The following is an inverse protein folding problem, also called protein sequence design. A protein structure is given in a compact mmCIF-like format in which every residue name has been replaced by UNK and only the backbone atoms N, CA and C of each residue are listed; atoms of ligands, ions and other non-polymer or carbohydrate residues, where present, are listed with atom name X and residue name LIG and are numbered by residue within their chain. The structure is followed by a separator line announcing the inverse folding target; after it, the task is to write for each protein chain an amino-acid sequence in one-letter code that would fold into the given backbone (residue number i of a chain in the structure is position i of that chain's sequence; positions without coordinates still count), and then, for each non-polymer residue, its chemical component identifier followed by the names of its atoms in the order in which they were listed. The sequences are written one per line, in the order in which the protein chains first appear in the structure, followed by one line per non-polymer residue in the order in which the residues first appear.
data_IF_083278546980
#
_entry.id   IF_083278546980
#
_cell.length_a   1.000
_cell.length_b   1.000
_cell.length_c   1.000
_cell.angle_alpha   90.00
_cell.angle_beta   90.00
_cell.angle_gamma   90.00
#
_symmetry.space_group_name_H-M   'P 1'
#
loop_
_entity.id
_entity.type
_entity.pdbx_description
1 polymer ?
#
# COMPACT_ATOMS: atom_id res chain seq x y z
N UNK A 1 -14.09 -3.93 -47.43
CA UNK A 1 -15.31 -3.22 -47.65
C UNK A 1 -16.09 -4.63 -46.86
N UNK A 2 -16.20 -4.96 -45.36
CA UNK A 2 -16.82 -5.61 -44.99
C UNK A 2 -17.23 -5.18 -43.68
N UNK A 3 -18.54 -4.12 -44.16
CA UNK A 3 -19.22 -4.20 -42.74
C UNK A 3 -19.64 -5.44 -41.90
N UNK A 4 -19.20 -6.00 -40.78
CA UNK A 4 -19.56 -6.41 -39.91
C UNK A 4 -20.72 -6.04 -39.07
N UNK A 5 -21.63 -5.84 -39.08
CA UNK A 5 -22.65 -5.22 -38.30
C UNK A 5 -22.66 -5.96 -36.60
N UNK A 6 -22.22 -4.95 -36.25
CA UNK A 6 -22.18 -4.87 -34.16
C UNK A 6 -23.84 -4.87 -34.02
N UNK A 7 -23.74 -6.73 -33.37
CA UNK A 7 -24.91 -6.98 -32.70
C UNK A 7 -25.01 -6.26 -31.50
N UNK A 8 -25.69 -5.38 -31.32
CA UNK A 8 -25.84 -4.86 -30.06
C UNK A 8 -26.78 -5.34 -29.07
N UNK A 9 -25.84 -5.54 -28.26
CA UNK A 9 -26.51 -6.64 -27.15
C UNK A 9 -27.78 -6.39 -26.29
N UNK A 10 -28.98 -6.68 -26.57
CA UNK A 10 -30.31 -5.98 -25.81
C UNK A 10 -30.00 -6.21 -24.47
N UNK A 11 -30.20 -4.60 -23.63
CA UNK A 11 -30.27 -4.85 -22.43
C UNK A 11 -30.81 -6.03 -21.33
N UNK A 12 -29.85 -6.41 -20.95
CA UNK A 12 -30.26 -7.52 -19.72
C UNK A 12 -31.42 -6.94 -18.98
N UNK A 13 -33.15 -7.64 -19.00
CA UNK A 13 -34.00 -7.11 -18.75
C UNK A 13 -33.68 -6.96 -16.81
N UNK A 14 -34.39 -6.47 -16.61
CA UNK A 14 -34.22 -5.92 -14.64
C UNK A 14 -34.53 -7.30 -14.05
N UNK A 15 -33.38 -7.30 -13.49
CA UNK A 15 -33.38 -9.07 -12.75
C UNK A 15 -34.85 -8.27 -11.19
N UNK A 16 -35.62 -9.10 -11.85
CA UNK A 16 -36.80 -9.04 -10.87
C UNK A 16 -36.15 -9.49 -9.47
N UNK A 17 -35.81 -8.18 -8.37
CA UNK A 17 -35.78 -8.56 -6.97
C UNK A 17 -36.62 -8.64 -6.45
N UNK A 18 -37.14 -10.00 -5.73
CA UNK A 18 -38.34 -10.21 -5.54
C UNK A 18 -38.72 -9.60 -4.23
N UNK A 19 -40.33 -9.56 -3.60
CA UNK A 19 -40.58 -8.78 -3.09
C UNK A 19 -39.97 -8.48 -1.62
N UNK A 20 -38.81 -9.05 -1.39
CA UNK A 20 -38.86 -9.16 -0.13
C UNK A 20 -37.35 -7.76 -0.10
N UNK A 21 -36.51 -7.48 -1.31
CA UNK A 21 -35.61 -6.46 -1.67
C UNK A 21 -36.43 -5.01 -2.32
N UNK A 22 -37.77 -4.63 -2.25
CA UNK A 22 -38.52 -3.45 -2.55
C UNK A 22 -38.10 -3.23 -1.28
N UNK A 23 -38.79 -3.90 -0.10
CA UNK A 23 -38.63 -3.55 1.56
C UNK A 23 -37.66 -3.27 1.83
N UNK A 24 -36.44 -3.43 1.45
CA UNK A 24 -34.97 -3.07 2.01
C UNK A 24 -34.76 -1.73 1.41
N UNK A 25 -35.09 -1.95 0.70
CA UNK A 25 -34.59 -0.73 -0.60
C UNK A 25 -35.70 0.46 0.10
N UNK A 26 -36.84 0.40 0.66
CA UNK A 26 -37.88 1.51 1.04
C UNK A 26 -37.72 1.38 2.64
N UNK A 27 -36.83 0.34 3.39
CA UNK A 27 -36.60 0.99 4.64
C UNK A 27 -35.28 1.69 4.89
N UNK A 28 -34.22 1.52 3.41
CA UNK A 28 -33.15 2.84 3.36
C UNK A 28 -33.09 4.30 3.17
N UNK A 29 -34.54 4.40 2.23
CA UNK A 29 -34.85 5.41 1.55
C UNK A 29 -36.11 6.33 2.86
N UNK A 30 -36.43 6.07 4.08
CA UNK A 30 -37.21 6.60 5.18
C UNK A 30 -36.47 6.38 6.44
N UNK A 31 -35.19 6.42 6.22
CA UNK A 31 -34.30 6.75 7.62
C UNK A 31 -34.20 7.87 6.89
N UNK A 32 -34.94 8.79 7.65
CA UNK A 32 -35.22 10.26 7.77
C UNK A 32 -33.95 10.88 7.98
N UNK A 33 -34.08 12.02 6.75
CA UNK A 33 -33.08 12.91 7.00
C UNK A 33 -32.64 13.72 8.76
N UNK A 34 -33.66 13.39 9.36
CA UNK A 34 -33.70 13.37 11.11
C UNK A 34 -33.02 12.78 12.04
N UNK A 35 -33.21 11.16 11.41
CA UNK A 35 -32.49 10.29 11.83
C UNK A 35 -30.98 10.00 11.92
N UNK A 36 -30.53 10.18 10.32
CA UNK A 36 -29.46 10.70 9.86
C UNK A 36 -28.93 11.30 10.53
N UNK A 37 -29.35 12.90 10.03
CA UNK A 37 -28.41 13.93 11.18
C UNK A 37 -28.29 13.54 12.82
N UNK A 38 -29.12 12.98 13.83
CA UNK A 38 -29.34 12.59 14.55
C UNK A 38 -28.14 11.94 15.12
N UNK A 39 -27.61 10.57 14.24
CA UNK A 39 -26.55 9.74 14.11
C UNK A 39 -25.31 10.39 14.20
N UNK A 40 -25.16 11.60 12.95
CA UNK A 40 -24.45 12.29 12.69
C UNK A 40 -23.98 13.09 14.17
N UNK A 41 -25.10 13.89 14.56
CA UNK A 41 -24.61 14.64 16.27
C UNK A 41 -24.21 13.87 17.08
N UNK A 42 -24.72 12.36 17.08
CA UNK A 42 -24.12 11.52 18.06
C UNK A 42 -22.74 10.98 17.82
N UNK A 43 -22.20 10.84 16.28
CA UNK A 43 -21.19 10.49 16.16
C UNK A 43 -20.23 11.87 16.47
N UNK A 44 -20.23 12.96 16.17
CA UNK A 44 -19.55 14.08 15.86
C UNK A 44 -19.33 14.76 17.75
N UNK A 45 -20.67 14.11 18.72
CA UNK A 45 -20.41 14.71 20.12
C UNK A 45 -19.03 13.17 20.53
N UNK A 46 -19.69 12.31 20.11
CA UNK A 46 -18.61 10.99 20.40
C UNK A 46 -17.07 11.42 20.13
N UNK A 47 -16.71 11.60 18.80
CA UNK A 47 -15.42 12.14 18.26
C UNK A 47 -14.95 13.56 18.96
N UNK A 48 -15.72 14.77 19.65
CA UNK A 48 -15.52 16.11 20.28
C UNK A 48 -15.05 15.05 21.80
N UNK A 49 -15.78 14.31 22.10
CA UNK A 49 -15.65 13.94 23.54
C UNK A 49 -14.49 12.77 23.89
N UNK A 50 -13.86 11.94 22.65
CA UNK A 50 -12.55 11.58 22.38
C UNK A 50 -11.69 12.29 22.42
N UNK A 51 -11.51 13.52 21.79
CA UNK A 51 -10.94 15.16 21.79
C UNK A 51 -10.78 15.16 23.15
N UNK A 52 -11.18 15.74 23.42
CA UNK A 52 -11.47 16.37 24.94
C UNK A 52 -10.63 15.50 26.15
N UNK A 53 -11.24 13.84 25.98
CA UNK A 53 -10.43 12.97 26.93
C UNK A 53 -8.70 12.85 26.05
N UNK A 54 -8.70 12.92 24.80
CA UNK A 54 -7.42 13.16 23.97
C UNK A 54 -6.46 14.59 24.69
N UNK A 55 -7.08 15.53 24.93
CA UNK A 55 -6.87 16.84 25.51
C UNK A 55 -6.02 17.07 26.83
N UNK A 56 -7.26 15.95 27.69
CA UNK A 56 -6.97 15.84 29.46
C UNK A 56 -6.33 14.68 29.36
N UNK A 57 -5.56 13.67 28.26
CA UNK A 57 -4.83 13.09 28.73
C UNK A 57 -3.25 13.56 28.18
N UNK A 58 -3.46 14.79 27.56
CA UNK A 58 -1.71 15.61 27.33
C UNK A 58 -1.83 16.47 27.94
N UNK A 59 -1.41 16.37 29.35
CA UNK A 59 -0.59 16.94 29.83
C UNK A 59 0.52 18.64 29.02
N UNK A 60 0.15 19.69 29.66
CA UNK A 60 0.83 20.45 28.55
C UNK A 60 2.42 20.31 28.25
N UNK A 61 3.01 19.40 29.33
CA UNK A 61 4.34 19.17 29.33
C UNK A 61 4.77 17.97 27.59
N UNK A 62 3.63 17.02 28.06
CA UNK A 62 3.90 16.11 26.68
C UNK A 62 3.49 16.78 25.45
N UNK A 63 2.81 17.67 25.00
CA UNK A 63 2.38 18.82 23.57
C UNK A 63 3.99 19.21 23.85
N UNK A 64 4.57 19.94 25.28
CA UNK A 64 5.70 20.60 24.90
C UNK A 64 7.06 20.21 24.29
N UNK A 65 7.22 18.60 24.67
CA UNK A 65 8.12 17.81 24.67
C UNK A 65 8.25 17.40 23.36
N UNK A 66 6.75 17.12 22.69
CA UNK A 66 6.84 16.60 21.26
C UNK A 66 7.28 17.89 19.89
N UNK A 67 8.75 18.22 20.01
CA UNK A 67 8.85 19.25 19.49
C UNK A 67 8.76 19.05 18.02
N UNK A 68 9.06 17.69 17.28
CA UNK A 68 8.69 17.34 15.93
C UNK A 68 7.19 17.18 15.58
N UNK A 69 6.02 17.27 16.25
CA UNK A 69 4.86 17.22 16.32
C UNK A 69 4.77 18.87 15.66
N UNK A 70 5.17 19.78 16.54
CA UNK A 70 5.17 21.13 16.31
C UNK A 70 5.49 21.64 15.41
N UNK A 71 7.07 21.07 14.97
CA UNK A 71 7.76 21.17 13.65
C UNK A 71 6.76 20.94 12.48
N UNK A 72 6.16 19.55 12.72
CA UNK A 72 4.99 19.55 11.68
C UNK A 72 3.96 20.27 11.03
N UNK A 73 3.27 20.55 12.37
CA UNK A 73 2.04 21.22 12.33
C UNK A 73 2.64 22.36 11.64
N UNK A 74 3.55 23.42 11.81
CA UNK A 74 4.09 24.39 11.36
C UNK A 74 4.79 24.97 9.92
N UNK A 75 5.20 23.40 10.04
CA UNK A 75 5.47 23.40 8.50
C UNK A 75 4.27 23.06 7.26
N UNK A 76 3.13 22.90 8.11
CA UNK A 76 1.93 22.41 7.29
C UNK A 76 1.63 23.94 7.17
N UNK A 77 1.13 24.26 8.29
CA UNK A 77 0.54 25.73 8.70
C UNK A 77 1.45 26.97 7.67
N UNK A 78 2.88 26.59 7.65
CA UNK A 78 3.72 27.24 6.62
C UNK A 78 3.69 27.27 5.31
N UNK A 79 2.96 25.89 4.93
CA UNK A 79 3.11 25.61 3.52
C UNK A 79 2.05 26.70 2.76
N UNK A 80 2.78 27.34 1.47
CA UNK A 80 2.01 27.97 0.53
C UNK A 80 0.35 27.93 0.27
N UNK A 81 0.23 26.45 0.76
CA UNK A 81 -0.86 25.34 -0.03
C UNK A 81 -2.10 25.45 1.08
N UNK A 82 -1.68 25.78 2.39
CA UNK A 82 -3.26 26.48 3.94
C UNK A 82 -3.81 27.78 3.40
N UNK A 83 -4.50 27.68 3.44
CA UNK A 83 -5.61 28.56 3.09
C UNK A 83 -6.65 28.71 4.49
N UNK A 84 -6.03 29.84 5.24
CA UNK A 84 -7.14 29.96 6.57
C UNK A 84 -8.26 30.94 6.52
N UNK A 85 -9.54 30.26 6.23
CA UNK A 85 -10.85 31.34 6.33
C UNK A 85 -11.62 31.15 7.34
N UNK A 86 -12.10 32.84 7.99
CA UNK A 86 -12.80 32.76 8.96
C UNK A 86 -14.38 31.50 8.92
N UNK A 87 -14.61 31.41 9.62
CA UNK A 87 -15.93 30.31 9.62
C UNK A 87 -16.91 31.08 9.69
N UNK A 88 -17.30 32.09 9.88
CA UNK A 88 -18.03 33.02 9.93
C UNK A 88 -18.63 33.94 8.08
N UNK A 89 -17.43 33.37 7.67
CA UNK A 89 -17.19 34.19 6.22
C UNK A 89 -17.69 32.91 4.84
N UNK A 90 -18.48 32.47 5.05
CA UNK A 90 -18.88 30.99 4.11
C UNK A 90 -18.81 31.72 2.70
N UNK A 91 -18.91 32.57 2.53
CA UNK A 91 -18.92 33.03 0.86
C UNK A 91 -17.68 33.01 0.42
N UNK A 92 -16.32 34.07 1.10
CA UNK A 92 -15.49 33.52 1.11
C UNK A 92 -14.46 32.30 1.35
N UNK A 93 -14.88 31.38 1.95
CA UNK A 93 -14.70 29.70 2.28
C UNK A 93 -14.83 29.54 0.59
N UNK A 94 -16.18 29.51 0.35
CA UNK A 94 -16.39 28.54 -0.75
C UNK A 94 -15.83 29.37 -1.83
N UNK A 95 -15.67 30.41 -2.31
CA UNK A 95 -15.14 30.99 -3.23
C UNK A 95 -13.62 30.49 -3.14
N UNK A 96 -12.49 31.16 -2.45
CA UNK A 96 -11.37 29.80 -1.74
C UNK A 96 -11.47 28.54 -2.45
N UNK A 97 -12.72 28.00 -1.70
CA UNK A 97 -12.32 26.65 -2.23
C UNK A 97 -12.58 26.62 -3.64
N UNK A 98 -13.69 27.34 -4.50
CA UNK A 98 -14.00 26.78 -5.77
C UNK A 98 -12.52 27.21 -6.66
N UNK A 99 -12.18 28.62 -6.30
CA UNK A 99 -10.28 28.70 -6.79
C UNK A 99 -9.42 27.51 -6.74
N UNK A 100 -9.64 26.97 -5.21
CA UNK A 100 -8.21 26.22 -5.20
C UNK A 100 -8.47 24.42 -5.41
N UNK A 101 -10.01 24.42 -5.16
CA UNK A 101 -10.36 23.35 -6.09
C UNK A 101 -10.88 23.71 -7.48
N UNK A 102 -9.44 23.36 -8.37
CA UNK A 102 -9.94 23.44 -9.66
C UNK A 102 -10.57 22.60 -9.93
N UNK A 103 -11.74 22.36 -9.73
CA UNK A 103 -12.84 21.41 -10.20
C UNK A 103 -13.17 21.65 -11.79
N UNK A 104 -12.77 22.56 -12.38
CA UNK A 104 -12.15 22.49 -13.72
C UNK A 104 -11.17 21.78 -14.36
N UNK A 105 -10.36 21.58 -13.73
CA UNK A 105 -9.50 20.70 -14.04
C UNK A 105 -10.15 19.24 -14.16
N UNK A 106 -10.94 18.63 -13.69
CA UNK A 106 -11.47 17.18 -14.45
C UNK A 106 -11.68 17.58 -15.56
N UNK A 107 -11.36 16.39 -16.47
CA UNK A 107 -11.23 16.55 -17.70
C UNK A 107 -12.52 16.44 -18.32
N UNK A 108 -13.43 17.22 -19.18
CA UNK A 108 -14.92 17.19 -19.66
C UNK A 108 -15.56 15.88 -19.86
N UNK A 109 -14.65 14.97 -20.63
CA UNK A 109 -14.86 13.88 -20.88
C UNK A 109 -13.57 12.41 -20.95
N UNK A 110 -13.56 11.86 -20.01
CA UNK A 110 -12.27 10.87 -20.14
C UNK A 110 -12.30 10.26 -21.28
N UNK A 111 -11.24 9.31 -21.46
CA UNK A 111 -10.93 8.75 -22.39
C UNK A 111 -11.62 7.62 -22.07
N UNK A 112 -11.56 6.81 -23.00
CA UNK A 112 -11.93 5.34 -23.04
C UNK A 112 -10.89 4.40 -22.29
N UNK A 113 -9.85 4.69 -22.87
CA UNK A 113 -8.67 3.73 -22.22
C UNK A 113 -8.95 4.03 -20.66
N UNK A 114 -8.61 5.11 -20.34
CA UNK A 114 -8.77 6.12 -18.71
C UNK A 114 -10.09 5.16 -18.26
N UNK A 115 -10.68 4.92 -18.67
CA UNK A 115 -12.07 4.18 -17.82
C UNK A 115 -12.13 2.84 -17.69
N UNK A 116 -11.19 1.89 -19.29
CA UNK A 116 -10.73 0.85 -18.57
C UNK A 116 -9.61 0.72 -18.00
N UNK A 117 -8.55 1.82 -18.04
CA UNK A 117 -7.38 1.50 -16.65
C UNK A 117 -7.89 1.60 -15.37
N UNK A 118 -8.74 2.52 -15.24
CA UNK A 118 -9.43 2.94 -13.80
C UNK A 118 -10.95 1.64 -13.29
N UNK A 119 -11.22 0.58 -14.29
CA UNK A 119 -12.00 -0.41 -13.98
C UNK A 119 -10.90 -1.59 -13.96
N UNK A 120 -9.61 -1.82 -14.58
CA UNK A 120 -9.09 -2.90 -13.95
C UNK A 120 -8.15 -2.46 -12.93
N UNK A 121 -7.99 -0.86 -12.12
CA UNK A 121 -7.63 -1.08 -11.12
C UNK A 121 -8.13 -1.24 -9.95
N UNK A 122 -9.78 -0.91 -10.19
CA UNK A 122 -10.29 -0.97 -9.09
C UNK A 122 -11.13 -3.01 -8.72
N UNK A 123 -10.89 -3.58 -10.11
CA UNK A 123 -10.46 -5.34 -10.32
C UNK A 123 -9.19 -5.58 -9.45
N UNK A 124 -8.28 -5.22 -9.37
CA UNK A 124 -6.91 -5.05 -8.91
C UNK A 124 -7.19 -4.92 -6.97
N UNK A 125 -7.90 -3.67 -6.44
CA UNK A 125 -7.91 -3.54 -5.21
C UNK A 125 -8.90 -4.90 -4.61
N UNK A 126 -10.09 -4.64 -5.23
CA UNK A 126 -11.22 -5.92 -5.10
C UNK A 126 -10.31 -7.47 -4.45
N UNK A 127 -9.53 -7.87 -5.56
CA UNK A 127 -8.45 -8.94 -5.85
C UNK A 127 -7.68 -9.28 -4.39
N UNK A 128 -7.00 -7.96 -4.32
CA UNK A 128 -5.89 -7.84 -3.30
C UNK A 128 -6.71 -7.84 -1.95
N UNK A 129 -8.12 -7.02 -1.87
CA UNK A 129 -9.07 -7.40 -1.04
C UNK A 129 -9.27 -8.48 -0.33
N UNK A 130 -10.07 -9.44 -1.20
CA UNK A 130 -10.47 -10.57 -0.91
C UNK A 130 -9.52 -12.14 -1.01
N UNK A 131 -8.30 -12.09 -1.70
CA UNK A 131 -7.16 -12.63 -1.13
C UNK A 131 -6.49 -12.28 0.59
N UNK A 132 -6.11 -11.20 0.74
CA UNK A 132 -6.20 -10.40 2.34
C UNK A 132 -7.09 -11.06 3.23
N UNK A 133 -8.34 -11.47 2.83
CA UNK A 133 -9.41 -11.47 3.77
C UNK A 133 -8.99 -13.21 3.85
N UNK A 134 -8.42 -14.20 3.04
CA UNK A 134 -8.43 -15.08 2.84
C UNK A 134 -6.97 -15.64 3.88
N UNK A 135 -6.13 -15.00 3.59
CA UNK A 135 -4.72 -15.06 4.49
C UNK A 135 -4.89 -14.57 5.56
N UNK A 136 -5.66 -13.78 5.90
CA UNK A 136 -6.40 -13.68 7.77
C UNK A 136 -7.01 -13.89 8.33
N UNK A 137 -8.14 -15.14 7.84
CA UNK A 137 -8.66 -16.41 7.95
C UNK A 137 -7.58 -17.53 8.47
N UNK A 138 -6.89 -17.96 7.27
CA UNK A 138 -5.78 -18.74 7.57
C UNK A 138 -4.94 -18.39 8.45
N UNK A 139 -4.64 -17.32 8.77
CA UNK A 139 -3.44 -17.02 10.10
C UNK A 139 -4.27 -17.15 11.19
N UNK A 140 -5.54 -17.00 11.08
CA UNK A 140 -6.51 -17.58 12.90
C UNK A 140 -6.79 -18.38 12.86
N UNK A 141 -7.20 -19.78 11.23
CA UNK A 141 -7.08 -20.58 12.43
C UNK A 141 -5.72 -21.82 12.03
N UNK A 142 -4.36 -21.15 11.89
CA UNK A 142 -2.92 -21.77 11.94
C UNK A 142 -2.98 -21.48 13.64
N UNK A 143 -3.45 -19.84 13.93
CA UNK A 143 -3.30 -20.06 15.44
C UNK A 143 -4.09 -20.69 16.53
N UNK A 144 -5.49 -20.94 15.84
CA UNK A 144 -6.66 -21.89 16.65
C UNK A 144 -5.92 -22.91 16.64
N UNK A 145 -5.68 -23.21 15.91
CA UNK A 145 -5.12 -24.98 16.10
C UNK A 145 -3.52 -25.28 16.72
N UNK A 146 -2.98 -24.44 16.79
CA UNK A 146 -1.34 -23.41 17.59
C UNK A 146 -1.64 -24.21 19.33
N UNK A 147 -2.75 -23.29 19.02
CA UNK A 147 -3.29 -23.08 20.74
C UNK A 147 -4.23 -24.11 20.99
N UNK A 148 -4.71 -24.74 20.45
CA UNK A 148 -5.57 -26.23 20.81
C UNK A 148 -4.77 -27.30 21.05
N UNK A 149 -3.05 -27.46 19.94
CA UNK A 149 -2.19 -28.38 20.36
C UNK A 149 -1.30 -28.14 22.00
N UNK A 150 -1.32 -26.63 21.77
CA UNK A 150 -0.17 -26.39 23.23
C UNK A 150 -1.31 -26.22 24.33
N UNK A 151 -2.80 -26.36 24.46
CA UNK A 151 -3.46 -27.05 25.22
C UNK A 151 -3.63 -27.86 26.19
N UNK A 152 -3.43 -29.01 25.00
CA UNK A 152 -3.37 -30.37 25.07
C UNK A 152 -2.19 -31.13 25.25
N UNK A 153 -1.68 -30.90 24.95
CA UNK A 153 0.30 -30.91 25.38
C UNK A 153 0.52 -30.49 26.81
N UNK A 154 -0.14 -29.48 27.55
CA UNK A 154 -0.41 -28.92 28.97
C UNK A 154 -1.34 -30.21 29.84
N UNK A 155 -2.49 -30.00 29.17
CA UNK A 155 -3.54 -30.82 30.01
C UNK A 155 -2.94 -32.63 29.65
N UNK A 156 -2.27 -32.85 29.36
CA UNK A 156 -2.03 -34.76 28.72
C UNK A 156 -0.55 -34.36 30.20
N UNK A 157 0.25 -33.38 30.24
CA UNK A 157 1.39 -32.71 31.23
C UNK A 157 0.65 -33.08 32.41
N UNK A 158 0.38 -32.45 32.51
CA UNK A 158 -0.59 -31.92 34.03
C UNK A 158 -1.71 -33.02 34.63
N UNK A 159 -2.16 -34.03 33.59
CA UNK A 159 -2.52 -34.99 33.92
C UNK A 159 -2.31 -36.46 34.60
N UNK A 160 -1.24 -36.50 34.02
CA UNK A 160 -0.59 -37.80 34.00
C UNK A 160 0.37 -37.95 35.25
N UNK A 161 0.91 -37.17 36.45
CA UNK A 161 1.05 -37.13 37.27
C UNK A 161 0.08 -37.54 38.91
N UNK A 162 -1.40 -36.76 38.05
CA UNK A 162 -2.07 -36.45 38.67
C UNK A 162 -3.36 -38.29 38.99
N UNK A 163 -3.06 -39.04 38.23
CA UNK A 163 -3.96 -39.93 37.47
C UNK A 163 -3.14 -40.95 37.13
N UNK A 164 -2.07 -41.62 37.78
CA UNK A 164 -1.52 -42.50 37.10
C UNK A 164 -1.73 -43.97 37.02
N UNK A 165 -3.26 -44.22 37.19
CA UNK A 165 -3.62 -45.41 37.67
C UNK A 165 -4.66 -45.43 35.89
N UNK A 166 -5.38 -44.37 35.54
CA UNK A 166 -5.83 -43.81 34.28
C UNK A 166 -5.04 -43.63 33.25
N UNK A 167 -3.88 -43.25 33.12
CA UNK A 167 -2.85 -42.74 32.00
C UNK A 167 -1.77 -43.62 32.29
N UNK A 168 -1.20 -44.57 31.14
CA UNK A 168 -0.12 -45.25 31.15
C UNK A 168 0.75 -44.30 30.36
N UNK A 169 2.42 -44.06 31.12
CA UNK A 169 2.72 -43.40 31.16
C UNK A 169 3.37 -43.65 29.70
N UNK A 170 3.61 -45.01 29.57
CA UNK A 170 4.67 -44.97 27.87
C UNK A 170 2.97 -44.30 27.10
N UNK A 171 1.86 -44.44 26.74
CA UNK A 171 0.85 -43.62 26.01
C UNK A 171 0.93 -42.51 26.10
N UNK A 172 1.19 -42.03 27.87
CA UNK A 172 1.01 -40.58 27.79
C UNK A 172 2.82 -39.86 27.14
N UNK A 173 3.92 -40.88 27.15
CA UNK A 173 4.92 -40.40 26.17
C UNK A 173 4.66 -40.21 24.93
N UNK A 174 4.11 -41.15 24.22
CA UNK A 174 3.93 -41.32 22.62
C UNK A 174 3.29 -40.07 22.28
N UNK A 175 1.91 -39.77 22.85
CA UNK A 175 1.13 -38.89 22.70
C UNK A 175 1.68 -37.49 22.64
N UNK A 176 2.17 -37.49 23.77
CA UNK A 176 2.67 -36.07 23.90
C UNK A 176 4.10 -35.75 22.79
N UNK A 177 4.75 -37.20 22.00
CA UNK A 177 5.76 -36.77 20.88
C UNK A 177 5.24 -36.76 19.94
N UNK A 178 3.50 -37.49 19.59
CA UNK A 178 3.11 -36.88 18.09
C UNK A 178 2.33 -35.73 18.29
N UNK A 179 1.68 -35.43 19.31
CA UNK A 179 1.27 -33.53 19.98
C UNK A 179 2.17 -32.55 19.29
N UNK A 180 4.06 -32.79 19.93
CA UNK A 180 4.73 -32.32 19.93
C UNK A 180 5.10 -31.97 18.23
N UNK A 181 5.36 -32.96 17.63
CA UNK A 181 5.66 -33.27 16.19
C UNK A 181 4.58 -32.41 15.49
N UNK A 182 3.13 -32.40 15.71
CA UNK A 182 2.32 -31.30 14.77
C UNK A 182 2.34 -30.38 15.02
N UNK A 183 2.71 -30.20 16.15
CA UNK A 183 2.83 -28.28 16.43
C UNK A 183 3.68 -28.06 15.91
N UNK A 184 5.25 -28.80 15.48
CA UNK A 184 6.85 -28.34 14.87
C UNK A 184 5.83 -28.43 13.83
N UNK A 185 5.43 -29.56 12.96
CA UNK A 185 5.13 -29.03 11.68
C UNK A 185 4.05 -27.83 10.85
N UNK A 186 3.24 -27.79 12.49
CA UNK A 186 2.37 -26.61 12.16
C UNK A 186 2.60 -25.38 11.94
N UNK A 187 3.69 -25.25 12.86
CA UNK A 187 4.68 -23.98 12.83
C UNK A 187 5.58 -23.84 11.80
N UNK A 188 6.15 -24.95 11.26
CA UNK A 188 7.40 -24.83 9.68
C UNK A 188 5.69 -24.51 8.98
N UNK A 189 5.23 -24.72 8.64
CA UNK A 189 4.32 -24.62 7.65
C UNK A 189 3.76 -23.20 7.47
N UNK A 190 3.39 -22.95 9.05
CA UNK A 190 2.82 -21.64 9.03
C UNK A 190 4.26 -20.42 8.68
N UNK A 191 5.29 -20.84 9.05
CA UNK A 191 6.81 -20.14 8.81
C UNK A 191 7.10 -20.25 7.25
N UNK A 192 6.90 -21.13 6.56
CA UNK A 192 6.35 -20.98 5.11
C UNK A 192 5.83 -20.19 4.41
N UNK A 193 4.43 -20.54 4.97
CA UNK A 193 3.36 -19.62 4.32
C UNK A 193 3.36 -17.70 4.82
N UNK A 194 3.71 -17.69 6.12
CA UNK A 194 3.71 -16.15 6.14
C UNK A 194 2.55 -15.86 6.62
N UNK A 195 1.28 -16.31 7.03
CA UNK A 195 -0.07 -15.82 6.10
C UNK A 195 -0.20 -13.82 7.31
N UNK A 196 0.60 -13.71 8.23
CA UNK A 196 0.34 -12.62 8.37
C UNK A 196 1.14 -10.90 7.72
N UNK A 197 2.41 -11.42 6.88
CA UNK A 197 3.27 -10.41 6.51
C UNK A 197 2.27 -10.19 4.85
N UNK A 198 2.24 -11.65 4.00
CA UNK A 198 1.23 -11.67 3.46
C UNK A 198 0.00 -10.72 3.33
N UNK A 199 -1.06 -10.73 4.58
CA UNK A 199 -2.28 -10.24 4.72
C UNK A 199 -1.73 -8.78 4.54
N UNK A 200 -0.95 -8.31 5.51
CA UNK A 200 -0.26 -6.59 5.47
C UNK A 200 0.06 -6.11 4.14
N UNK A 201 1.03 -6.94 3.54
CA UNK A 201 1.35 -6.31 2.02
C UNK A 201 0.24 -6.20 0.97
N UNK A 202 -0.95 -7.55 1.02
CA UNK A 202 -1.91 -7.08 0.31
C UNK A 202 -2.69 -6.18 0.47
N UNK A 203 -3.02 -5.68 1.81
CA UNK A 203 -3.80 -4.44 2.32
C UNK A 203 -2.95 -3.24 2.70
N UNK A 204 -1.81 -3.23 2.20
CA UNK A 204 -1.00 -2.09 2.25
C UNK A 204 -0.96 -1.83 0.36
N UNK A 205 -0.63 -3.19 -0.20
CA UNK A 205 -0.67 -2.61 -2.08
C UNK A 205 -2.02 -2.01 -2.52
N UNK A 206 -3.50 -2.79 -1.60
CA UNK A 206 -4.57 -2.20 -2.62
C UNK A 206 -4.78 -0.71 -1.96
N UNK A 207 -4.45 -0.52 -0.76
CA UNK A 207 -4.30 1.01 -0.19
C UNK A 207 -3.50 1.97 -1.35
N UNK A 208 -2.73 1.52 -1.68
CA UNK A 208 -1.11 2.05 -2.60
C UNK A 208 -2.07 2.31 -3.95
N UNK A 209 -3.43 1.06 -4.60
CA UNK A 209 -3.80 1.19 -5.88
C UNK A 209 -4.80 2.43 -5.75
N UNK A 210 -5.82 1.92 -4.67
CA UNK A 210 -6.60 2.81 -4.09
C UNK A 210 -6.37 4.53 -4.01
N UNK A 211 -4.85 4.77 -3.44
CA UNK A 211 -4.87 5.87 -3.33
C UNK A 211 -4.01 6.40 -4.42
N UNK A 212 -3.50 5.97 -5.63
CA UNK A 212 -3.38 6.01 -7.07
C UNK A 212 -4.50 6.52 -7.94
N UNK A 213 -5.72 5.47 -7.78
CA UNK A 213 -6.89 5.98 -8.43
C UNK A 213 -7.58 7.34 -8.23
N UNK A 214 -7.39 7.37 -6.58
CA UNK A 214 -8.04 8.90 -6.37
C UNK A 214 -6.51 9.95 -7.18
N UNK A 215 -5.26 9.85 -7.11
CA UNK A 215 -4.83 11.06 -7.55
C UNK A 215 -4.68 11.14 -9.22
N UNK A 216 -5.40 10.22 -9.76
CA UNK A 216 -5.58 9.89 -11.25
C UNK A 216 -6.60 10.80 -11.44
N UNK A 217 -8.29 10.56 -10.80
CA UNK A 217 -9.57 10.82 -10.60
C UNK A 217 -9.31 12.29 -10.42
N UNK A 218 -8.30 12.74 -9.69
CA UNK A 218 -8.42 14.07 -8.81
C UNK A 218 -7.48 14.86 -9.72
N UNK A 219 -6.54 14.02 -10.32
CA UNK A 219 -5.69 15.14 -11.68
C UNK A 219 -4.21 15.80 -10.47
N UNK A 220 -4.42 14.72 -9.35
CA UNK A 220 -3.66 15.35 -8.27
C UNK A 220 -1.96 14.82 -8.91
N UNK A 221 -0.94 15.43 -7.61
CA UNK A 221 0.60 15.03 -7.75
C UNK A 221 1.43 14.75 -9.19
N UNK A 222 1.70 13.92 -9.84
CA UNK A 222 1.96 13.32 -10.83
C UNK A 222 1.25 13.10 -12.53
N UNK A 223 -0.15 13.12 -11.89
CA UNK A 223 -1.02 13.38 -12.74
C UNK A 223 -1.58 14.62 -12.97
N UNK A 224 -1.28 15.84 -12.21
CA UNK A 224 -1.37 17.29 -12.93
C UNK A 224 -0.93 17.71 -14.19
N UNK A 225 -1.66 18.16 -14.87
CA UNK A 225 -1.22 18.85 -15.79
C UNK A 225 0.37 19.76 -15.31
N UNK A 226 1.61 19.21 -15.75
CA UNK A 226 2.67 20.50 -15.83
C UNK A 226 2.06 21.85 -16.80
N UNK A 227 1.30 22.07 -16.12
CA UNK A 227 1.00 23.33 -17.26
C UNK A 227 2.07 24.74 -16.67
N UNK A 228 2.96 24.68 -16.13
CA UNK A 228 4.18 25.47 -15.59
C UNK A 228 4.82 26.04 -16.77
N UNK A 229 4.07 26.93 -17.23
CA UNK A 229 4.36 27.39 -18.24
C UNK A 229 5.24 27.58 -19.55
N UNK A 230 5.89 26.17 -20.11
CA UNK A 230 7.15 26.07 -20.40
C UNK A 230 7.00 25.13 -21.83
N UNK A 231 6.08 24.22 -21.67
CA UNK A 231 5.90 23.38 -22.93
C UNK A 231 4.58 23.33 -23.26
N UNK A 232 4.53 24.06 -25.06
CA UNK A 232 3.35 23.93 -25.70
C UNK A 232 3.19 22.49 -25.95
N UNK A 233 2.58 21.85 -24.87
CA UNK A 233 2.26 20.28 -25.13
C UNK A 233 0.27 20.73 -24.89
N UNK A 234 0.03 19.88 -26.39
CA UNK A 234 -1.88 20.07 -26.26
C UNK A 234 -2.37 19.15 -25.21
N UNK A 235 -3.19 19.90 -24.76
CA UNK A 235 -4.09 19.10 -23.41
C UNK A 235 -4.05 17.59 -23.95
N UNK A 236 -4.73 17.03 -25.03
CA UNK A 236 -4.71 15.58 -25.29
C UNK A 236 -3.20 14.92 -25.55
N UNK A 237 -2.24 15.37 -24.79
CA UNK A 237 -1.24 14.22 -25.43
C UNK A 237 -0.71 14.74 -23.50
N UNK A 238 -0.78 15.30 -23.11
CA UNK A 238 -0.90 15.80 -20.99
C UNK A 238 -1.90 14.20 -20.76
N UNK A 239 -3.04 14.20 -21.10
CA UNK A 239 -3.98 13.18 -20.79
C UNK A 239 -3.54 11.80 -20.98
N UNK A 240 -2.93 11.62 -22.54
CA UNK A 240 -1.97 10.47 -22.59
C UNK A 240 -0.96 10.33 -22.04
N UNK A 241 -0.56 10.84 -20.99
CA UNK A 241 0.83 11.00 -20.25
C UNK A 241 0.79 10.88 -18.74
N UNK A 242 -0.43 11.45 -18.55
CA UNK A 242 -1.62 11.12 -17.41
C UNK A 242 -1.94 9.30 -17.34
N UNK A 243 -2.54 8.58 -18.14
CA UNK A 243 -2.83 7.77 -18.59
C UNK A 243 -1.57 6.04 -18.49
N UNK A 244 -0.83 6.61 -19.37
CA UNK A 244 0.74 6.04 -19.45
C UNK A 244 1.71 6.00 -18.21
N UNK A 245 1.60 6.98 -17.30
CA UNK A 245 2.05 6.89 -16.23
C UNK A 245 1.27 5.79 -15.16
N UNK A 246 -0.04 6.37 -14.90
CA UNK A 246 -0.77 5.44 -14.33
C UNK A 246 -0.73 4.12 -14.44
N UNK A 247 -0.96 3.68 -16.09
CA UNK A 247 -0.32 2.28 -16.33
C UNK A 247 1.13 1.85 -15.95
N UNK A 248 1.69 2.50 -15.87
CA UNK A 248 3.51 1.89 -15.36
C UNK A 248 3.22 2.10 -13.68
N UNK A 249 2.29 2.98 -12.88
CA UNK A 249 2.16 2.74 -11.67
C UNK A 249 1.54 1.56 -11.02
N UNK A 250 0.69 1.34 -11.80
CA UNK A 250 -0.19 0.16 -11.45
C UNK A 250 0.51 -1.10 -11.69
N UNK A 251 1.21 -1.51 -12.64
CA UNK A 251 2.37 -2.42 -13.15
C UNK A 251 3.21 -2.30 -11.74
N UNK A 252 3.76 -0.98 -11.73
CA UNK A 252 5.15 -0.95 -10.83
C UNK A 252 4.48 -1.86 -9.27
N UNK A 253 3.13 -1.55 -9.17
CA UNK A 253 2.38 -2.21 -7.74
C UNK A 253 2.37 -3.62 -7.50
N UNK A 254 1.41 -3.90 -9.07
CA UNK A 254 1.70 -5.07 -9.00
C UNK A 254 2.76 -6.26 -8.75
N UNK A 255 3.96 -5.48 -9.60
CA UNK A 255 5.36 -5.98 -9.37
C UNK A 255 6.35 -6.07 -8.14
N UNK A 256 5.52 -4.77 -7.16
CA UNK A 256 5.51 -4.92 -5.76
C UNK A 256 4.86 -5.88 -5.52
N UNK A 257 4.12 -6.12 -5.24
CA UNK A 257 3.29 -7.37 -4.66
C UNK A 257 3.70 -8.71 -4.80
N UNK A 258 3.86 -8.69 -5.93
CA UNK A 258 4.82 -10.42 -6.52
C UNK A 258 5.76 -10.37 -5.74
N UNK A 259 6.81 -9.57 -5.78
CA UNK A 259 8.06 -9.52 -5.07
C UNK A 259 7.57 -9.61 -3.19
N UNK A 260 6.92 -8.87 -2.74
CA UNK A 260 6.94 -8.67 -1.42
C UNK A 260 6.27 -9.64 -0.99
N UNK A 261 5.44 -10.33 -1.59
CA UNK A 261 4.36 -11.39 -0.91
C UNK A 261 4.97 -13.19 -1.02
N UNK A 262 6.07 -13.49 -1.69
CA UNK A 262 6.48 -15.12 -2.25
C UNK A 262 5.37 -15.04 -3.42
N UNK A 263 4.20 -14.43 -3.91
CA UNK A 263 3.36 -14.66 -4.27
C UNK A 263 3.69 -15.48 -6.15
N UNK A 264 4.59 -15.50 -6.55
CA UNK A 264 5.32 -15.64 -7.93
C UNK A 264 5.12 -17.07 -7.83
N UNK A 265 5.00 -18.04 -7.08
CA UNK A 265 5.18 -19.77 -6.68
C UNK A 265 3.56 -19.81 -6.90
N UNK A 266 2.80 -18.82 -6.58
CA UNK A 266 1.47 -19.69 -6.89
C UNK A 266 0.43 -19.08 -7.52
N UNK A 267 -0.39 -19.98 -8.21
CA UNK A 267 -1.34 -19.88 -9.42
C UNK A 267 -2.02 -18.14 -9.19
N UNK A 268 -1.87 -17.39 -8.64
CA UNK A 268 -2.39 -15.96 -7.99
C UNK A 268 -2.67 -15.76 -9.30
N UNK A 269 -2.13 -14.96 -9.99
CA UNK A 269 -2.16 -14.34 -11.47
C UNK A 269 -2.24 -15.60 -13.04
N UNK A 270 -2.30 -16.44 -12.70
CA UNK A 270 -2.60 -17.69 -13.54
C UNK A 270 -4.36 -17.98 -14.25
N UNK A 271 -4.79 -16.65 -13.52
CA UNK A 271 -6.30 -16.84 -13.54
C UNK A 271 -6.27 -15.40 -14.50
N UNK A 272 -5.83 -15.42 -16.09
CA UNK A 272 -5.64 -14.12 -16.86
C UNK A 272 -7.07 -13.77 -16.90
N UNK A 273 -6.89 -12.65 -16.06
CA UNK A 273 -8.29 -11.25 -16.11
C UNK A 273 -7.63 -10.55 -16.74
N UNK A 274 -6.44 -10.53 -17.24
CA UNK A 274 -5.82 -9.91 -17.89
C UNK A 274 -6.00 -10.20 -19.88
N UNK A 275 -7.19 -10.36 -20.48
CA UNK A 275 -7.32 -10.17 -21.90
C UNK A 275 -6.46 -8.59 -21.59
N UNK A 276 -5.46 -8.99 -22.56
CA UNK A 276 -4.29 -7.58 -22.98
C UNK A 276 -5.01 -7.16 -24.40
N UNK A 277 -5.67 -6.50 -23.88
CA UNK A 277 -7.00 -5.59 -24.93
C UNK A 277 -6.25 -4.48 -25.50
N UNK A 278 -4.81 -4.07 -25.47
CA UNK A 278 -4.43 -2.81 -25.60
C UNK A 278 -3.17 -2.92 -26.77
N UNK A 279 -2.47 -4.45 -26.96
CA UNK A 279 -1.90 -4.89 -27.88
C UNK A 279 -2.61 -4.85 -29.25
N UNK A 280 -2.42 -3.76 -30.36
CA UNK A 280 -2.57 -3.35 -31.73
C UNK A 280 -2.80 -1.94 -31.77
N UNK A 281 -2.17 -1.43 -31.19
CA UNK A 281 -2.49 0.16 -32.34
C UNK A 281 -0.95 1.10 -32.07
N UNK A 282 -0.18 0.41 -32.62
CA UNK A 282 1.13 1.19 -32.88
C UNK A 282 0.71 2.72 -33.60
N UNK A 283 0.38 3.67 -33.06
CA UNK A 283 0.31 4.74 -33.85
C UNK A 283 1.35 5.13 -34.10
N UNK A 284 1.63 5.13 -35.67
CA UNK A 284 2.22 5.27 -36.43
C UNK A 284 3.48 6.78 -35.77
N UNK A 285 4.85 6.45 -35.56
CA UNK A 285 5.65 7.22 -35.16
C UNK A 285 5.53 8.75 -36.04
N UNK A 286 5.27 9.73 -35.15
CA UNK A 286 4.92 10.78 -36.08
C UNK A 286 6.18 11.09 -36.72
N UNK A 287 6.19 10.95 -38.29
CA UNK A 287 7.37 10.77 -38.69
C UNK A 287 8.26 11.94 -38.72
N UNK A 288 9.23 11.77 -38.04
CA UNK A 288 10.35 12.61 -37.52
C UNK A 288 10.99 12.42 -39.09
N UNK A 289 11.15 13.73 -39.75
CA UNK A 289 12.06 13.23 -41.21
C UNK A 289 13.25 13.46 -40.79
N UNK A 290 14.05 12.17 -41.80
CA UNK A 290 15.03 11.21 -41.97
C UNK A 290 15.83 11.96 -41.67
N UNK A 291 15.99 13.28 -42.21
CA UNK A 291 17.57 14.11 -42.27
C UNK A 291 17.93 14.32 -40.55
N UNK A 292 17.04 14.15 -39.90
CA UNK A 292 17.09 14.11 -38.46
C UNK A 292 18.14 13.09 -37.57
N UNK A 293 17.18 11.78 -37.92
CA UNK A 293 17.91 10.66 -37.35
C UNK A 293 19.39 10.79 -37.67
N UNK A 294 19.82 10.71 -39.05
CA UNK A 294 20.75 10.59 -39.50
C UNK A 294 21.90 11.75 -39.32
N UNK A 295 21.58 12.62 -39.12
CA UNK A 295 22.73 13.87 -38.57
C UNK A 295 23.27 12.98 -36.97
N UNK A 296 22.35 12.53 -35.71
CA UNK A 296 22.65 12.18 -34.77
C UNK A 296 23.48 11.16 -34.94
N UNK A 297 23.17 10.32 -35.69
CA UNK A 297 23.68 8.58 -35.79
C UNK A 297 25.45 8.57 -36.52
N UNK A 298 25.33 9.48 -37.53
CA UNK A 298 26.13 9.91 -38.02
C UNK A 298 27.52 10.71 -37.41
N UNK A 299 26.94 11.55 -36.37
CA UNK A 299 28.25 12.24 -35.09
C UNK A 299 28.64 11.57 -34.31
N UNK A 300 27.44 10.52 -33.87
CA UNK A 300 28.02 9.33 -32.75
C UNK A 300 29.39 8.64 -33.15
N UNK A 301 29.12 7.96 -34.65
CA UNK A 301 29.87 7.51 -35.40
C UNK A 301 31.03 8.05 -35.51
N UNK A 302 31.18 9.33 -35.48
CA UNK A 302 32.18 10.42 -35.93
C UNK A 302 33.06 10.71 -34.35
N UNK A 303 32.68 10.58 -33.28
CA UNK A 303 32.75 10.79 -32.06
C UNK A 303 34.09 9.46 -31.50
N UNK A 304 33.10 8.37 -31.92
CA UNK A 304 33.70 6.81 -31.67
C UNK A 304 34.39 7.03 -32.64
N UNK A 305 34.67 7.31 -33.62
CA UNK A 305 36.43 6.73 -34.43
C UNK A 305 37.54 7.80 -34.87
N UNK A 306 36.85 9.05 -33.90
CA UNK A 306 38.20 10.42 -33.65
C UNK A 306 38.58 10.68 -32.47
N UNK A 307 38.06 9.79 -31.67
CA UNK A 307 38.43 9.94 -29.82
C UNK A 307 39.53 9.20 -29.16
N UNK A 308 39.75 7.69 -29.91
CA UNK A 308 40.81 7.15 -29.33
C UNK A 308 42.39 7.08 -29.59
N UNK A 309 43.08 7.74 -29.15
CA UNK A 309 44.47 8.28 -29.10
C UNK A 309 45.66 9.63 -29.07
N UNK A 310 45.52 9.54 -27.07
CA UNK A 310 46.86 10.07 -27.28
C UNK A 310 46.83 9.60 -25.28
N UNK A 311 48.05 9.90 -25.09
CA UNK A 311 48.66 9.87 -23.84
C UNK A 311 48.99 8.06 -22.96
N UNK A 312 49.56 6.95 -23.15
CA UNK A 312 50.81 6.80 -22.43
C UNK A 312 51.80 7.04 -22.47
N UNK A 313 52.08 7.20 -20.93
CA UNK A 313 53.77 7.21 -20.75
C UNK A 313 53.89 8.57 -19.73
N UNK A 314 53.92 8.39 -19.07
CA UNK A 314 55.49 8.90 -17.97
C UNK A 314 54.60 8.40 -16.37
N UNK A 315 55.79 8.38 -15.37
CA UNK A 315 56.70 7.71 -15.04
C UNK A 315 56.70 7.21 -13.52
N UNK A 316 56.86 5.70 -13.16
CA UNK A 316 58.13 5.67 -12.61
C UNK A 316 58.55 6.37 -11.02
N UNK A 317 58.63 5.82 -9.87
CA UNK A 317 59.43 6.58 -8.89
C UNK A 317 59.04 6.30 -7.51
N UNK A 318 59.44 5.47 -6.58
CA UNK A 318 59.79 5.91 -5.38
C UNK A 318 58.51 4.83 -4.29
N UNK A 319 58.69 3.57 -3.59
CA UNK A 319 59.31 3.66 -2.42
C UNK A 319 58.54 4.16 -1.42
N UNK A 320 58.10 3.72 -0.20
CA UNK A 320 58.59 3.39 0.96
C UNK A 320 56.77 2.26 1.71
N UNK A 321 56.81 1.25 1.93
CA UNK A 321 57.46 0.68 3.26
C UNK A 321 56.82 0.87 4.53
N UNK A 322 55.62 0.49 4.99
CA UNK A 322 54.98 0.32 6.57
C UNK A 322 54.31 -1.01 6.27
N UNK A 323 54.52 -1.74 7.62
CA UNK A 323 54.30 -3.14 8.19
C UNK A 323 52.77 -3.11 8.40
N UNK A 324 52.42 -4.08 8.94
CA UNK A 324 51.02 -4.14 9.53
C UNK A 324 50.54 -4.48 11.26
N UNK A 325 49.41 -3.74 11.35
CA UNK A 325 49.38 -4.45 13.14
C UNK A 325 48.02 -3.95 13.59
N UNK A 326 47.98 -4.45 14.80
CA UNK A 326 47.12 -4.29 15.95
C UNK A 326 45.43 -3.70 15.59
N UNK A 327 44.61 -4.79 15.96
CA UNK A 327 44.00 -5.26 17.01
C UNK A 327 43.76 -3.93 17.80
N UNK A 328 42.18 -4.57 18.48
CA UNK A 328 41.19 -4.07 19.34
C UNK A 328 40.27 -4.48 19.42
N UNK A 329 40.02 -5.20 20.64
CA UNK A 329 38.81 -5.75 21.28
C UNK A 329 38.88 -4.37 21.75
N UNK A 330 37.32 -4.41 22.37
CA UNK A 330 36.71 -3.86 23.77
C UNK A 330 34.91 -2.98 23.20
N UNK A 331 34.06 -3.06 23.99
CA UNK A 331 33.44 -3.54 24.93
C UNK A 331 32.08 -3.84 24.62
N UNK A 332 31.93 -4.47 25.93
CA UNK A 332 30.21 -5.03 26.39
C UNK A 332 29.86 -3.90 27.21
N UNK A 333 28.56 -3.45 26.66
CA UNK A 333 28.12 -2.33 27.87
C UNK A 333 27.60 -3.12 29.46
N UNK A 334 27.77 -2.40 30.69
CA UNK A 334 27.95 -3.19 31.93
C UNK A 334 26.56 -2.33 31.80
N UNK A 335 25.62 -3.70 32.54
CA UNK A 335 24.41 -3.49 33.35
C UNK A 335 24.46 -2.55 34.67
N UNK A 336 23.61 -1.31 35.08
CA UNK A 336 23.98 -1.22 36.62
C UNK A 336 23.35 -2.16 37.89
N UNK A 337 23.74 -2.71 38.19
CA UNK A 337 23.33 -2.93 40.03
C UNK A 337 23.12 -1.86 40.97
N UNK A 338 21.81 -2.33 40.64
CA UNK A 338 20.91 -1.55 41.44
C UNK A 338 21.25 -2.25 43.46
N UNK A 339 21.97 -2.06 44.06
CA UNK A 339 22.37 -2.32 45.78
C UNK A 339 21.25 -1.93 46.49
N UNK A 340 20.10 -2.57 46.70
CA UNK A 340 19.32 -2.41 47.69
C UNK A 340 19.72 -2.58 49.49
N UNK A 341 20.15 -1.37 49.28
CA UNK A 341 20.27 -1.82 51.62
C UNK A 341 18.96 -1.68 52.15
N UNK A 342 18.64 -3.13 52.82
CA UNK A 342 17.73 -2.88 54.16
C UNK A 342 18.91 -2.50 55.18
N UNK A 343 17.88 -1.57 55.88
CA UNK A 343 18.27 -0.69 57.20
C UNK A 343 17.78 -1.98 58.30
N UNK A 344 18.79 -2.38 58.99
CA UNK A 344 18.50 -2.93 60.67
C UNK A 344 18.76 -1.65 61.15
N UNK A 345 17.48 -1.83 62.16
CA UNK A 345 17.14 -0.74 63.47
C UNK A 345 16.12 -1.12 64.78
N UNK A 346 16.36 -1.84 65.56
CA UNK A 346 15.42 -1.78 66.70
C UNK A 346 14.91 -3.21 67.11
#
# INVERSE_FOLDING_TARGET
IGMSTLKIREPKPPVHVGEAGEEIFRIAEDVTAKEAKGRLVELLKSEMAMTDRYAESKTEKTIKGNEEIWMSVYDIMKSKDVYCANLHDLDNVTSQLYQQAQIERLPLKNSQEALQLLRRAWVLVDLFVDNARVYKRLGKAMYVISLLLGVAIVAIAVLQPVYPEAIDATVAVRTLFYLSLALTGLTGFSAIIDPTTKWQALRGTALAVESEIWQFRTRVGDYGCVCSNSSGISPKQAERQAEKRFQTKITDLQDTVLRSSGLKDTNFFSSTTVTNDSEDDEEPEPIVPLKQKARKTVQRIRQSFFGGGEAVQRGAGARQSAAPGASRHAGTPQEPRDGEQQPQDG
#
